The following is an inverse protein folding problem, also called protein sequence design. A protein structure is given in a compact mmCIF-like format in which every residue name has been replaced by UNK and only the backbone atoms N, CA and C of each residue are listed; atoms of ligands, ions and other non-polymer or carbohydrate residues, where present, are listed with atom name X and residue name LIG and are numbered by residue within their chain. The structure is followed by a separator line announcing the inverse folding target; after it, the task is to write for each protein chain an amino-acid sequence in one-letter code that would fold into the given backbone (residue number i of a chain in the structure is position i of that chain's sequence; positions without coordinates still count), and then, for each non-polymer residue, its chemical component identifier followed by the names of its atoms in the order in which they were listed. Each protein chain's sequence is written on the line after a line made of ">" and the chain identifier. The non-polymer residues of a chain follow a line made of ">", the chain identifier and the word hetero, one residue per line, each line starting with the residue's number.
data_IF_844512381848
#
_entry.id   IF_844512381848
#
_cell.length_a   1.000
_cell.length_b   1.000
_cell.length_c   1.000
_cell.angle_alpha   90.00
_cell.angle_beta   90.00
_cell.angle_gamma   90.00
#
_symmetry.space_group_name_H-M   'P 1'
#
loop_
_entity.id
_entity.type
_entity.pdbx_description
1 polymer ?
#
# COMPACT_ATOMS: atom_id res chain seq x y z
N UNK A 1 -6.97 24.67 -62.51
CA UNK A 1 -6.31 23.21 -61.99
C UNK A 1 -5.26 23.37 -60.68
N UNK A 2 -5.82 23.54 -59.24
CA UNK A 2 -4.70 23.62 -58.46
C UNK A 2 -4.57 22.26 -58.15
N UNK A 3 -3.49 21.97 -58.13
CA UNK A 3 -2.60 20.40 -57.62
C UNK A 3 -2.83 20.64 -55.77
N UNK A 4 -2.98 19.00 -55.25
CA UNK A 4 -3.55 18.67 -53.87
C UNK A 4 -2.34 19.10 -53.36
N UNK A 5 -2.02 20.06 -52.09
CA UNK A 5 -0.94 20.35 -51.12
C UNK A 5 -0.12 18.57 -51.28
N UNK A 6 1.15 18.42 -50.56
CA UNK A 6 1.76 17.65 -50.65
C UNK A 6 1.48 16.70 -49.09
N UNK A 7 1.12 15.52 -49.25
CA UNK A 7 0.83 15.10 -48.08
C UNK A 7 1.99 15.07 -47.17
N UNK A 8 2.06 16.34 -45.99
CA UNK A 8 2.96 16.03 -44.65
C UNK A 8 3.45 14.67 -44.37
N UNK A 9 4.31 14.08 -45.07
CA UNK A 9 4.50 12.87 -44.33
C UNK A 9 5.28 13.33 -43.19
N UNK A 10 5.26 12.00 -42.27
CA UNK A 10 5.80 11.71 -41.17
C UNK A 10 7.12 12.76 -40.54
N UNK A 11 8.03 12.63 -42.05
CA UNK A 11 9.28 13.45 -41.30
C UNK A 11 9.40 14.96 -41.60
N UNK A 12 7.95 15.51 -42.13
CA UNK A 12 7.90 16.95 -41.78
C UNK A 12 7.46 17.31 -40.66
N UNK A 13 6.12 16.24 -40.16
CA UNK A 13 5.91 16.34 -38.60
C UNK A 13 7.30 15.94 -37.86
N UNK A 14 8.02 15.52 -37.84
CA UNK A 14 8.76 15.09 -36.89
C UNK A 14 9.92 16.53 -36.95
N UNK A 15 9.94 16.67 -37.96
CA UNK A 15 10.98 18.65 -37.96
C UNK A 15 10.21 19.09 -37.62
N UNK A 16 8.72 19.25 -37.30
CA UNK A 16 8.37 20.10 -36.86
C UNK A 16 8.20 20.56 -35.69
N UNK A 17 8.43 19.24 -34.63
CA UNK A 17 8.29 18.40 -33.54
C UNK A 17 9.39 18.96 -33.00
N UNK A 18 10.64 18.42 -33.58
CA UNK A 18 11.88 19.12 -33.16
C UNK A 18 12.36 20.96 -33.14
N UNK A 19 11.41 21.56 -33.98
CA UNK A 19 11.69 22.96 -34.67
C UNK A 19 11.19 23.79 -33.02
N UNK A 20 10.06 23.05 -32.65
CA UNK A 20 9.07 23.45 -31.59
C UNK A 20 9.36 23.23 -30.37
N UNK A 21 10.38 22.05 -30.21
CA UNK A 21 10.99 21.74 -29.12
C UNK A 21 12.05 22.47 -29.00
N UNK A 22 13.06 23.08 -29.94
CA UNK A 22 14.44 23.76 -29.76
C UNK A 22 13.74 25.05 -29.59
N UNK A 23 12.84 25.60 -30.02
CA UNK A 23 12.13 26.76 -29.69
C UNK A 23 11.95 26.92 -28.66
N UNK A 24 11.07 26.05 -28.17
CA UNK A 24 10.55 26.13 -26.38
C UNK A 24 11.87 25.88 -25.50
N UNK A 25 12.84 25.08 -26.04
CA UNK A 25 14.12 24.57 -25.16
C UNK A 25 14.63 26.46 -25.29
N UNK A 26 14.68 26.71 -25.98
CA UNK A 26 15.06 28.25 -25.95
C UNK A 26 15.21 29.19 -25.43
N UNK A 27 13.50 29.34 -25.68
CA UNK A 27 12.59 30.79 -24.89
C UNK A 27 12.77 30.11 -23.20
N UNK A 28 12.58 29.07 -22.52
CA UNK A 28 12.69 28.36 -21.63
C UNK A 28 14.11 28.90 -20.98
N UNK A 29 15.13 28.63 -21.92
CA UNK A 29 16.73 29.20 -21.49
C UNK A 29 16.95 30.62 -21.33
N UNK A 30 16.03 31.63 -21.84
CA UNK A 30 16.31 32.90 -22.33
C UNK A 30 15.43 33.84 -20.84
N UNK A 31 14.42 33.16 -20.12
CA UNK A 31 13.42 33.94 -18.72
C UNK A 31 13.84 32.52 -17.44
N UNK A 32 14.58 32.27 -17.18
CA UNK A 32 14.72 30.78 -16.37
C UNK A 32 14.15 31.03 -15.28
N UNK A 33 13.74 31.77 -14.65
CA UNK A 33 13.47 32.70 -12.94
C UNK A 33 11.41 31.88 -13.37
N UNK A 34 11.28 32.83 -14.77
CA UNK A 34 9.75 32.48 -14.96
C UNK A 34 9.41 31.76 -15.39
N UNK A 35 10.33 30.49 -15.94
CA UNK A 35 10.05 29.12 -16.21
C UNK A 35 9.92 28.32 -15.07
N UNK A 36 10.97 28.77 -14.61
CA UNK A 36 10.64 27.82 -13.23
C UNK A 36 9.82 27.93 -11.87
N UNK A 37 9.43 29.22 -12.24
CA UNK A 37 8.13 29.34 -11.24
C UNK A 37 7.04 28.73 -11.58
N UNK A 38 7.01 28.84 -12.87
CA UNK A 38 5.76 28.29 -13.96
C UNK A 38 5.40 27.00 -13.67
N UNK A 39 6.84 26.00 -13.71
CA UNK A 39 7.01 24.55 -14.20
C UNK A 39 6.31 24.13 -12.60
N UNK A 40 6.76 25.26 -11.64
CA UNK A 40 6.76 24.18 -10.15
C UNK A 40 5.75 23.87 -9.54
N UNK A 41 4.40 24.77 -10.19
CA UNK A 41 3.04 24.34 -9.72
C UNK A 41 2.85 22.78 -10.43
N UNK A 42 3.04 22.66 -11.68
CA UNK A 42 3.07 21.30 -12.50
C UNK A 42 4.20 20.40 -12.07
N UNK A 43 5.16 20.48 -11.74
CA UNK A 43 6.29 20.03 -10.60
C UNK A 43 5.74 19.25 -9.69
N UNK A 44 5.28 20.05 -8.44
CA UNK A 44 4.54 19.89 -7.18
C UNK A 44 3.42 18.96 -7.31
N UNK A 45 2.11 19.17 -8.53
CA UNK A 45 1.45 18.43 -8.26
C UNK A 45 1.92 17.01 -8.93
N UNK A 46 2.49 16.86 -10.11
CA UNK A 46 3.23 15.85 -10.37
C UNK A 46 3.64 14.75 -9.28
N UNK A 47 4.53 15.38 -8.73
CA UNK A 47 4.95 14.98 -7.24
C UNK A 47 4.12 14.60 -6.15
N UNK A 48 3.38 15.30 -6.29
CA UNK A 48 2.37 14.86 -5.29
C UNK A 48 1.67 13.89 -5.57
N UNK A 49 0.95 13.48 -6.98
CA UNK A 49 0.27 12.22 -7.16
C UNK A 49 1.14 10.86 -7.69
N UNK A 50 2.56 11.26 -7.78
CA UNK A 50 3.50 10.04 -8.27
C UNK A 50 3.42 9.52 -6.65
N UNK A 51 4.03 10.47 -5.25
CA UNK A 51 4.54 9.98 -4.38
C UNK A 51 3.21 9.58 -3.78
N UNK A 52 2.13 9.73 -3.75
CA UNK A 52 0.90 9.52 -3.30
C UNK A 52 0.75 8.20 -3.42
N UNK A 53 0.33 8.15 -5.00
CA UNK A 53 -0.25 6.73 -5.57
C UNK A 53 1.08 5.85 -4.85
N UNK A 54 1.87 5.75 -4.45
CA UNK A 54 2.92 5.11 -4.72
C UNK A 54 3.29 4.46 -3.12
N UNK A 55 2.86 5.63 -2.04
CA UNK A 55 3.03 5.27 -0.83
C UNK A 55 1.22 4.19 -0.75
N UNK A 56 0.39 4.75 -1.13
CA UNK A 56 -1.15 4.31 -1.18
C UNK A 56 -0.55 2.47 -1.90
N UNK A 57 -0.09 2.60 -2.80
CA UNK A 57 -0.41 1.43 -3.19
C UNK A 57 1.10 0.35 -2.37
N UNK A 58 2.18 1.26 -1.50
CA UNK A 58 3.02 0.39 -1.11
C UNK A 58 2.26 0.04 0.44
N UNK A 59 1.56 0.61 0.87
CA UNK A 59 0.86 0.36 2.07
C UNK A 59 -0.51 -0.60 2.03
N UNK A 60 -1.15 -0.09 0.75
CA UNK A 60 -2.13 -1.74 0.35
C UNK A 60 -1.20 -3.13 0.37
N UNK A 61 -0.12 -3.05 -0.48
CA UNK A 61 0.63 -4.10 -0.79
C UNK A 61 0.65 -5.01 0.64
N UNK A 62 1.27 -4.32 1.63
CA UNK A 62 1.70 -4.32 3.13
C UNK A 62 0.75 -5.30 3.71
N UNK A 63 -0.67 -3.81 3.92
CA UNK A 63 -1.65 -4.69 4.81
C UNK A 63 -2.03 -5.94 4.45
N UNK A 64 -2.17 -6.21 2.58
CA UNK A 64 -2.69 -7.63 2.19
C UNK A 64 -1.47 -8.29 2.41
N UNK A 65 -0.47 -7.94 2.72
CA UNK A 65 0.55 -9.21 2.59
C UNK A 65 0.25 -9.78 4.45
N UNK A 66 0.47 -8.80 4.96
CA UNK A 66 -0.14 -8.94 6.17
C UNK A 66 -1.41 -10.15 6.98
N UNK A 67 -2.87 -9.51 6.57
CA UNK A 67 -3.71 -10.10 6.14
C UNK A 67 -3.50 -11.57 5.51
N UNK A 68 -2.79 -11.80 4.62
CA UNK A 68 -2.88 -13.46 3.91
C UNK A 68 -1.89 -13.92 4.60
N UNK A 69 -1.06 -12.62 5.62
CA UNK A 69 -0.28 -13.74 6.80
C UNK A 69 -1.36 -14.44 8.14
N UNK A 70 -2.28 -13.70 8.38
CA UNK A 70 -3.58 -13.88 9.29
C UNK A 70 -4.41 -15.44 8.31
N UNK A 71 -4.10 -15.34 7.66
CA UNK A 71 -5.07 -16.20 6.70
C UNK A 71 -6.01 -16.15 5.87
N UNK A 72 -6.10 -16.03 4.45
CA UNK A 72 -7.62 -15.78 3.56
C UNK A 72 -8.22 -16.42 4.15
N UNK A 73 -9.90 -15.86 3.59
CA UNK A 73 -11.06 -16.33 4.74
C UNK A 73 -11.36 -16.92 5.71
N UNK A 74 -10.41 -16.49 6.84
CA UNK A 74 -10.40 -16.55 8.17
C UNK A 74 -11.27 -15.75 9.08
N UNK A 75 -12.00 -16.01 9.79
CA UNK A 75 -13.22 -15.51 10.71
C UNK A 75 -12.42 -15.84 12.29
N UNK A 76 -11.96 -14.63 13.05
CA UNK A 76 -11.50 -14.66 14.30
C UNK A 76 -12.60 -14.39 15.47
N UNK A 77 -13.10 -15.09 16.29
CA UNK A 77 -14.06 -15.00 17.35
C UNK A 77 -12.91 -14.65 18.57
N UNK A 78 -13.35 -13.71 19.25
CA UNK A 78 -12.58 -13.23 20.44
C UNK A 78 -14.16 -12.68 21.36
N UNK A 79 -13.57 -13.15 22.64
CA UNK A 79 -14.89 -12.71 23.91
C UNK A 79 -14.73 -11.05 24.14
N UNK A 80 -15.93 -10.82 24.43
CA UNK A 80 -15.55 -9.36 25.01
C UNK A 80 -16.90 -8.55 23.53
N UNK A 81 -16.86 -7.33 23.50
CA UNK A 81 -17.87 -6.64 22.85
C UNK A 81 -17.21 -5.64 21.35
N UNK A 82 -16.01 -6.07 21.74
CA UNK A 82 -14.57 -5.37 20.74
C UNK A 82 -13.34 -5.22 21.61
N UNK A 83 -12.59 -4.39 20.76
CA UNK A 83 -11.15 -4.72 20.56
C UNK A 83 -10.93 -3.71 21.99
N UNK A 84 -10.65 -4.12 22.81
CA UNK A 84 -10.33 -3.14 24.07
C UNK A 84 -11.34 -3.07 25.06
N UNK A 85 -12.44 -3.99 25.20
CA UNK A 85 -13.35 -4.15 26.33
C UNK A 85 -12.76 -4.87 27.36
N UNK A 86 -12.41 -4.20 28.43
CA UNK A 86 -12.16 -4.16 29.66
C UNK A 86 -12.81 -5.23 30.45
N UNK A 87 -14.06 -5.97 29.57
CA UNK A 87 -15.00 -6.65 30.92
C UNK A 87 -14.69 -8.20 29.76
N UNK A 88 -13.69 -8.25 28.51
CA UNK A 88 -13.39 -9.10 28.03
C UNK A 88 -12.97 -10.20 29.06
N UNK A 89 -11.56 -9.50 29.90
CA UNK A 89 -11.22 -10.76 30.67
C UNK A 89 -12.02 -11.43 31.86
N UNK A 90 -13.58 -11.11 31.94
CA UNK A 90 -14.44 -11.70 32.67
C UNK A 90 -15.03 -12.69 31.74
N UNK A 91 -14.83 -12.33 30.70
CA UNK A 91 -16.01 -13.39 30.10
C UNK A 91 -15.19 -14.73 29.50
N UNK A 92 -15.87 -15.99 30.33
CA UNK A 92 -15.36 -17.12 30.16
C UNK A 92 -16.03 -18.40 29.67
N UNK A 93 -16.58 -17.94 28.59
CA UNK A 93 -17.98 -19.01 27.61
C UNK A 93 -16.63 -19.39 26.77
N UNK A 94 -16.14 -18.87 26.09
CA UNK A 94 -15.25 -19.76 24.87
C UNK A 94 -14.54 -20.29 25.37
N UNK A 95 -14.96 -21.44 24.86
CA UNK A 95 -14.06 -22.84 25.30
C UNK A 95 -13.70 -23.84 23.78
N UNK A 96 -12.58 -25.12 24.08
CA UNK A 96 -12.03 -25.92 23.50
C UNK A 96 -13.89 -26.44 22.87
N UNK A 97 -15.03 -26.79 23.84
CA UNK A 97 -15.89 -27.27 22.70
C UNK A 97 -16.94 -26.63 22.06
N UNK A 98 -16.49 -24.88 22.26
CA UNK A 98 -16.81 -24.54 20.48
C UNK A 98 -15.90 -24.01 19.40
N UNK A 99 -14.50 -24.42 20.03
CA UNK A 99 -13.82 -24.73 18.78
C UNK A 99 -14.08 -25.73 17.96
N UNK A 100 -14.18 -26.76 19.16
CA UNK A 100 -14.41 -28.46 18.36
C UNK A 100 -15.74 -28.58 17.60
N UNK A 101 -17.53 -28.09 18.06
CA UNK A 101 -18.74 -27.38 17.42
C UNK A 101 -18.20 -26.41 15.97
N UNK A 102 -17.07 -25.66 16.29
CA UNK A 102 -17.19 -24.66 15.26
C UNK A 102 -16.68 -25.91 13.76
N UNK A 103 -15.65 -26.57 14.30
CA UNK A 103 -14.86 -27.67 13.44
C UNK A 103 -15.77 -28.74 12.52
N UNK A 104 -16.86 -29.17 12.81
CA UNK A 104 -18.02 -29.69 12.54
C UNK A 104 -18.74 -29.35 11.72
N UNK A 105 -18.92 -27.70 11.33
CA UNK A 105 -19.77 -27.18 10.80
C UNK A 105 -19.58 -27.64 8.85
N UNK A 106 -20.70 -27.58 8.29
CA UNK A 106 -20.11 -27.55 6.90
C UNK A 106 -19.19 -26.75 5.86
N UNK A 107 -19.56 -24.93 6.88
CA UNK A 107 -18.44 -24.26 6.20
C UNK A 107 -17.04 -23.89 6.68
N UNK A 108 -16.92 -24.95 7.48
CA UNK A 108 -15.82 -24.68 7.95
C UNK A 108 -14.79 -25.76 7.44
N UNK A 109 -13.61 -25.19 7.02
CA UNK A 109 -11.91 -26.09 6.70
C UNK A 109 -11.55 -26.45 8.27
N UNK A 110 -11.41 -25.33 8.93
CA UNK A 110 -11.29 -25.92 9.91
C UNK A 110 -11.28 -24.57 11.18
N UNK A 111 -10.93 -24.99 12.85
CA UNK A 111 -11.07 -24.51 13.90
C UNK A 111 -10.12 -24.83 14.73
N UNK A 112 -9.18 -23.43 14.77
CA UNK A 112 -8.20 -23.39 15.76
C UNK A 112 -8.40 -22.64 17.03
N UNK A 113 -8.25 -23.12 18.05
CA UNK A 113 -8.42 -22.33 19.40
C UNK A 113 -7.21 -21.85 19.55
N UNK A 114 -7.06 -20.62 20.55
CA UNK A 114 -5.77 -19.78 21.00
C UNK A 114 -6.15 -19.74 22.37
N UNK A 115 -5.04 -19.72 22.91
CA UNK A 115 -4.85 -19.57 24.23
C UNK A 115 -3.27 -18.23 24.75
N UNK A 116 -3.63 -17.06 24.51
CA UNK A 116 -1.91 -16.53 25.13
C UNK A 116 -2.16 -15.81 26.55
N UNK A 117 -0.76 -16.24 27.15
CA UNK A 117 0.03 -15.90 28.08
C UNK A 117 1.32 -15.34 28.36
N UNK A 118 1.52 -14.08 28.72
CA UNK A 118 2.94 -13.43 28.99
C UNK A 118 3.63 -14.28 30.47
N UNK A 119 4.76 -14.68 30.03
CA UNK A 119 6.04 -15.57 31.07
C UNK A 119 7.23 -14.66 30.89
N UNK A 120 7.84 -15.10 31.92
CA UNK A 120 9.08 -15.26 32.14
C UNK A 120 10.26 -16.04 31.30
N UNK A 121 10.00 -16.12 29.97
CA UNK A 121 11.56 -17.00 29.03
C UNK A 121 12.60 -17.18 29.80
N UNK A 122 13.53 -18.24 30.26
CA UNK A 122 14.27 -18.40 30.82
C UNK A 122 15.38 -19.65 30.35
N UNK A 123 16.85 -19.25 29.76
CA UNK A 123 17.74 -20.28 29.41
C UNK A 123 19.06 -20.14 29.68
N UNK A 124 19.61 -20.72 30.77
CA UNK A 124 20.63 -20.30 31.23
C UNK A 124 20.74 -19.02 31.87
N UNK A 125 21.53 -18.00 31.78
CA UNK A 125 21.79 -16.61 32.09
C UNK A 125 20.39 -15.61 31.60
N UNK A 126 20.40 -16.06 30.51
CA UNK A 126 19.12 -15.27 29.75
C UNK A 126 17.65 -15.48 30.29
N UNK A 127 16.93 -13.76 30.44
CA UNK A 127 16.16 -14.01 30.85
C UNK A 127 15.45 -13.09 30.30
N UNK A 128 13.85 -13.21 29.54
CA UNK A 128 13.33 -11.94 29.07
C UNK A 128 11.76 -12.41 29.15
N UNK A 129 10.96 -11.40 28.67
CA UNK A 129 9.26 -11.86 28.64
C UNK A 129 9.34 -12.17 27.30
N UNK A 130 8.39 -13.52 27.47
CA UNK A 130 7.97 -13.67 26.12
C UNK A 130 6.37 -14.00 26.09
N UNK A 131 5.74 -14.14 25.02
CA UNK A 131 4.53 -14.57 24.62
C UNK A 131 4.29 -15.93 24.75
N UNK A 132 3.89 -16.77 25.23
CA UNK A 132 3.00 -17.98 24.84
C UNK A 132 2.02 -17.87 24.51
N UNK A 133 2.07 -18.48 23.08
CA UNK A 133 0.39 -19.04 22.26
C UNK A 133 0.28 -20.41 22.38
N UNK A 134 -0.68 -20.87 23.02
CA UNK A 134 -1.61 -22.01 23.23
C UNK A 134 -2.25 -22.37 21.72
N UNK A 135 -1.51 -23.02 20.62
CA UNK A 135 -1.85 -23.26 19.52
C UNK A 135 -2.31 -24.90 19.47
N UNK A 136 -3.29 -25.23 18.09
CA UNK A 136 -3.61 -26.93 17.77
C UNK A 136 -2.50 -26.81 16.51
N UNK A 137 -2.21 -28.12 16.36
CA UNK A 137 -1.29 -28.58 14.79
C UNK A 137 -1.91 -27.39 13.86
N UNK A 138 -2.95 -27.32 13.15
CA UNK A 138 -3.04 -26.93 12.23
C UNK A 138 -2.67 -25.28 11.85
N UNK A 139 -2.33 -24.75 13.16
CA UNK A 139 -2.08 -23.17 13.35
C UNK A 139 -1.30 -22.83 12.47
N UNK A 140 -0.12 -23.21 12.72
CA UNK A 140 0.97 -23.00 11.50
C UNK A 140 0.41 -22.76 10.24
N UNK A 141 -0.52 -23.70 9.43
CA UNK A 141 -0.52 -24.18 7.95
C UNK A 141 -1.69 -22.97 7.90
N UNK A 142 -2.54 -22.58 8.93
CA UNK A 142 -3.81 -21.54 8.69
C UNK A 142 -3.46 -20.20 8.70
N UNK A 143 -1.89 -19.75 9.56
CA UNK A 143 -1.41 -19.10 9.95
C UNK A 143 -0.19 -18.38 8.48
N UNK A 144 0.16 -19.91 7.67
CA UNK A 144 0.85 -19.71 6.66
C UNK A 144 2.37 -19.12 7.14
N UNK A 145 2.68 -20.03 8.83
CA UNK A 145 4.22 -19.71 9.03
C UNK A 145 4.94 -20.69 8.76
N UNK A 146 5.98 -20.27 7.83
CA UNK A 146 7.51 -21.58 7.81
C UNK A 146 8.24 -21.64 8.63
N UNK A 147 8.56 -22.69 9.15
CA UNK A 147 9.78 -23.78 9.36
C UNK A 147 11.01 -22.81 9.42
N UNK A 148 12.07 -22.23 9.63
CA UNK A 148 13.39 -22.68 9.39
C UNK A 148 14.71 -23.93 9.62
N UNK A 149 13.73 -24.32 10.67
CA UNK A 149 14.61 -25.57 11.23
C UNK A 149 13.47 -26.22 12.30
N UNK A 150 14.05 -27.63 12.47
CA UNK A 150 13.44 -28.10 13.42
C UNK A 150 12.05 -28.99 12.60
N UNK A 151 10.90 -28.88 13.25
CA UNK A 151 9.65 -29.76 13.15
C UNK A 151 8.28 -29.09 14.17
N UNK A 152 7.28 -28.97 13.69
CA UNK A 152 6.31 -28.97 13.92
C UNK A 152 5.63 -29.83 14.98
N UNK A 153 5.22 -29.35 16.32
CA UNK A 153 4.20 -30.53 16.99
C UNK A 153 2.86 -30.31 16.17
N UNK A 154 2.26 -31.98 16.39
CA UNK A 154 1.06 -32.44 15.55
C UNK A 154 0.13 -32.62 16.51
N UNK A 155 -1.09 -33.44 16.26
CA UNK A 155 -2.30 -33.80 16.70
C UNK A 155 -1.85 -34.95 17.82
N UNK A 156 -1.09 -35.38 17.95
CA UNK A 156 -0.83 -36.00 19.43
C UNK A 156 0.11 -35.82 20.03
N UNK A 157 0.89 -34.46 19.80
CA UNK A 157 1.38 -33.72 20.81
C UNK A 157 0.03 -32.83 21.62
N UNK A 158 -0.74 -32.32 21.27
CA UNK A 158 -2.18 -31.91 21.63
C UNK A 158 -2.41 -32.43 22.42
N UNK A 159 -3.03 -33.64 22.03
CA UNK A 159 -3.46 -34.74 22.61
C UNK A 159 -2.65 -35.02 24.06
N UNK A 160 -1.89 -35.08 23.99
CA UNK A 160 -0.61 -36.23 24.79
C UNK A 160 -0.33 -34.86 26.02
N UNK A 161 -0.55 -33.12 25.64
CA UNK A 161 -0.21 -32.09 26.72
C UNK A 161 1.45 -32.34 26.59
N UNK A 162 1.86 -32.34 25.31
CA UNK A 162 3.20 -31.99 25.30
C UNK A 162 3.95 -30.80 25.22
N UNK A 163 5.29 -30.84 25.85
CA UNK A 163 6.07 -29.35 25.96
C UNK A 163 7.12 -29.75 25.26
N UNK A 164 6.61 -30.04 24.18
CA UNK A 164 7.27 -29.27 22.61
C UNK A 164 6.91 -27.93 22.17
N UNK A 165 7.91 -26.88 22.17
CA UNK A 165 7.78 -25.65 22.09
C UNK A 165 8.34 -25.55 20.48
N UNK A 166 7.61 -24.77 19.90
CA UNK A 166 8.37 -23.63 18.61
C UNK A 166 8.50 -22.13 19.09
N UNK A 167 9.83 -21.81 18.51
CA UNK A 167 9.79 -20.67 18.89
C UNK A 167 10.00 -19.73 17.53
N UNK A 168 9.94 -18.66 18.05
CA UNK A 168 9.92 -17.19 16.67
C UNK A 168 11.67 -16.81 16.13
N UNK A 169 12.13 -16.31 15.12
CA UNK A 169 13.30 -15.93 14.67
C UNK A 169 13.70 -14.87 16.23
N UNK A 170 13.21 -14.20 16.29
CA UNK A 170 13.64 -13.07 17.04
C UNK A 170 14.00 -13.84 18.70
N UNK A 171 13.12 -14.96 18.93
CA UNK A 171 13.19 -15.57 20.25
C UNK A 171 14.36 -16.18 20.21
N UNK A 172 14.59 -17.16 18.76
CA UNK A 172 16.18 -18.01 18.50
C UNK A 172 17.33 -16.65 18.62
N UNK A 173 17.32 -15.60 18.06
CA UNK A 173 18.06 -14.46 18.49
C UNK A 173 18.32 -13.78 20.06
N UNK A 174 17.40 -13.52 20.28
CA UNK A 174 17.29 -13.38 22.17
C UNK A 174 18.26 -14.88 22.95
N UNK A 175 17.55 -15.34 22.70
CA UNK A 175 17.95 -16.93 23.50
C UNK A 175 19.67 -17.21 23.44
N UNK A 176 20.02 -17.34 22.28
CA UNK A 176 21.32 -17.80 21.40
C UNK A 176 21.96 -16.33 20.77
N UNK A 177 22.46 -15.62 21.14
CA UNK A 177 23.31 -14.57 20.54
C UNK A 177 24.60 -14.92 20.13
N UNK A 178 24.81 -16.20 20.26
CA UNK A 178 26.43 -16.51 19.62
C UNK A 178 25.73 -17.25 18.61
N UNK A 179 24.83 -17.88 18.16
CA UNK A 179 23.96 -18.50 16.93
C UNK A 179 24.41 -20.59 17.68
N UNK A 180 24.52 -20.54 18.40
CA UNK A 180 24.26 -22.35 18.90
C UNK A 180 23.07 -22.59 18.35
N UNK A 181 22.69 -24.10 18.47
CA UNK A 181 21.48 -24.94 17.71
C UNK A 181 20.64 -25.09 18.78
N UNK A 182 19.35 -24.50 18.62
CA UNK A 182 18.49 -23.69 19.35
C UNK A 182 17.63 -25.60 19.41
N UNK A 183 17.70 -26.31 18.70
CA UNK A 183 16.97 -27.46 18.85
C UNK A 183 17.35 -28.41 19.56
N UNK A 184 15.97 -29.06 20.84
CA UNK A 184 16.42 -29.94 21.46
C UNK A 184 16.89 -29.35 22.98
N UNK A 185 17.11 -27.80 23.04
CA UNK A 185 17.39 -27.31 24.40
C UNK A 185 16.18 -27.05 25.08
N UNK A 186 16.22 -27.44 26.32
CA UNK A 186 15.07 -26.89 27.47
C UNK A 186 15.21 -25.25 27.62
N UNK A 187 13.98 -24.53 27.17
CA UNK A 187 13.81 -23.52 28.19
C UNK A 187 12.69 -23.41 29.10
N UNK A 188 12.96 -22.57 30.50
CA UNK A 188 11.81 -22.63 31.13
C UNK A 188 11.02 -21.17 30.96
N UNK A 189 9.41 -21.33 30.48
CA UNK A 189 8.63 -21.06 30.40
C UNK A 189 7.52 -20.35 31.77
N UNK A 190 8.37 -19.81 33.04
CA UNK A 190 7.64 -19.16 34.29
C UNK A 190 8.86 -20.79 34.88
N UNK A 191 7.73 -21.62 35.22
CA UNK A 191 7.89 -22.86 35.56
C UNK A 191 8.31 -24.37 35.37
N UNK A 192 7.78 -23.87 33.91
CA UNK A 192 6.92 -25.12 33.29
C UNK A 192 8.54 -25.23 32.20
N UNK A 193 8.83 -25.91 32.09
CA UNK A 193 10.43 -26.64 31.44
C UNK A 193 9.38 -27.30 30.22
N UNK A 194 10.00 -26.52 29.02
CA UNK A 194 9.81 -27.06 27.62
C UNK A 194 10.98 -27.69 26.38
N UNK A 195 10.85 -28.20 25.37
CA UNK A 195 12.03 -28.18 24.41
C UNK A 195 11.40 -27.90 23.34
N UNK A 196 12.76 -27.44 22.73
CA UNK A 196 12.30 -26.35 21.40
C UNK A 196 12.81 -27.45 20.67
N UNK A 197 11.61 -27.78 19.51
CA UNK A 197 11.58 -28.48 18.55
C UNK A 197 11.31 -28.06 17.13
N UNK A 198 11.65 -26.51 17.23
CA UNK A 198 11.53 -26.00 15.64
C UNK A 198 11.55 -24.39 16.17
N UNK A 199 12.09 -23.88 14.59
CA UNK A 199 12.38 -22.17 14.87
C UNK A 199 11.60 -21.76 13.78
N UNK A 200 10.36 -21.57 13.77
CA UNK A 200 10.04 -20.65 12.61
C UNK A 200 10.57 -19.15 11.53
N UNK A 201 10.65 -19.42 10.47
CA UNK A 201 11.14 -18.46 9.54
C UNK A 201 10.86 -17.04 10.23
N UNK A 202 11.46 -16.03 9.58
CA UNK A 202 11.49 -14.49 10.23
C UNK A 202 10.10 -14.09 9.44
N UNK A 203 9.14 -13.74 10.31
CA UNK A 203 7.93 -13.09 9.38
C UNK A 203 8.41 -11.48 8.76
N UNK A 204 7.81 -11.40 7.33
CA UNK A 204 8.01 -10.31 6.47
C UNK A 204 7.23 -9.00 7.15
N UNK A 205 6.64 -9.57 8.35
CA UNK A 205 5.06 -8.32 8.72
C UNK A 205 5.50 -6.96 9.86
N UNK A 206 5.86 -5.85 8.90
CA UNK A 206 6.37 -4.65 9.52
C UNK A 206 5.23 -4.22 10.52
N UNK A 207 4.33 -4.95 10.40
CA UNK A 207 3.30 -4.02 11.43
C UNK A 207 3.65 -4.52 12.64
N UNK A 208 4.24 -4.04 13.77
CA UNK A 208 4.66 -3.66 15.38
C UNK A 208 4.12 -4.36 16.13
N UNK A 209 3.21 -5.90 16.13
CA UNK A 209 2.39 -6.12 17.03
C UNK A 209 3.19 -7.68 17.08
N UNK A 210 4.52 -7.80 16.66
CA UNK A 210 5.16 -8.84 16.96
C UNK A 210 6.47 -8.77 17.54
N UNK A 211 7.06 -7.58 17.87
CA UNK A 211 8.55 -6.86 18.17
C UNK A 211 8.70 -7.83 19.20
N UNK A 212 8.09 -8.80 20.27
CA UNK A 212 8.60 -9.54 21.16
C UNK A 212 8.90 -10.74 20.87
N UNK A 213 9.33 -11.64 22.35
CA UNK A 213 9.06 -13.09 21.82
C UNK A 213 8.21 -13.86 21.76
N UNK A 214 7.80 -14.86 20.92
CA UNK A 214 6.81 -15.62 20.77
C UNK A 214 7.40 -17.13 20.87
N UNK A 215 6.51 -17.66 21.71
CA UNK A 215 6.96 -19.28 21.68
C UNK A 215 5.31 -19.87 21.75
N UNK A 216 5.65 -20.51 20.97
CA UNK A 216 4.06 -21.64 20.50
C UNK A 216 4.74 -23.11 21.38
N UNK A 217 3.10 -23.35 22.10
CA UNK A 217 3.07 -24.96 22.60
C UNK A 217 1.53 -25.38 22.25
N UNK A 218 1.39 -26.72 22.07
CA UNK A 218 0.10 -26.98 22.19
C UNK A 218 -1.42 -26.49 23.17
N UNK A 219 -2.48 -26.07 23.05
CA UNK A 219 -2.70 -24.84 23.46
C UNK A 219 -3.69 -26.10 25.02
N UNK A 220 -3.77 -26.98 24.57
CA UNK A 220 -3.92 -28.25 25.96
C UNK A 220 -2.89 -28.20 27.07
N UNK A 221 -1.55 -27.90 26.26
CA UNK A 221 -0.34 -27.65 27.72
C UNK A 221 -0.32 -26.55 28.17
N UNK A 222 -0.81 -25.26 27.49
CA UNK A 222 -0.71 -23.91 28.37
C UNK A 222 -2.30 -24.15 28.86
N UNK A 223 -3.00 -24.45 28.53
CA UNK A 223 -4.17 -23.70 29.59
C UNK A 223 -3.99 -25.05 30.88
N UNK A 224 -3.69 -26.39 30.55
CA UNK A 224 -3.17 -27.48 31.86
C UNK A 224 -2.10 -26.68 32.48
N UNK A 225 -0.96 -26.48 32.01
CA UNK A 225 -0.16 -26.30 32.84
C UNK A 225 0.70 -24.67 32.74
N UNK A 226 0.25 -23.81 32.49
CA UNK A 226 0.25 -22.59 32.47
C UNK A 226 -0.57 -21.46 32.87
N UNK A 227 -1.63 -21.80 32.20
CA UNK A 227 -2.93 -20.91 32.51
C UNK A 227 -3.63 -21.79 33.96
N UNK A 228 -3.90 -22.74 33.90
CA UNK A 228 -4.71 -23.38 34.77
C UNK A 228 -6.20 -23.25 34.33
N UNK A 229 -5.91 -22.36 33.45
CA UNK A 229 -7.91 -21.88 33.04
C UNK A 229 -8.40 -22.78 31.10
N UNK A 230 -9.77 -23.20 31.37
CA UNK A 230 -10.29 -23.65 29.88
C UNK A 230 -10.54 -22.64 29.19
N UNK A 231 -10.45 -21.52 29.64
CA UNK A 231 -10.86 -20.26 28.73
C UNK A 231 -10.29 -19.87 27.61
N UNK A 232 -10.52 -20.02 26.46
CA UNK A 232 -9.78 -19.55 25.10
C UNK A 232 -10.11 -18.15 24.87
N UNK A 233 -8.80 -17.08 24.50
CA UNK A 233 -8.59 -16.18 24.20
C UNK A 233 -9.55 -15.71 22.68
N UNK A 234 -9.20 -16.51 21.68
CA UNK A 234 -9.92 -16.34 20.44
C UNK A 234 -10.03 -18.25 19.93
N UNK A 235 -11.08 -17.67 19.11
CA UNK A 235 -11.04 -19.33 18.01
C UNK A 235 -11.03 -18.77 16.57
N UNK A 236 -10.11 -19.16 15.86
CA UNK A 236 -10.30 -18.74 14.28
C UNK A 236 -10.25 -20.19 13.50
N UNK A 237 -11.38 -19.22 13.11
CA UNK A 237 -12.24 -20.21 11.71
C UNK A 237 -11.74 -20.04 10.44
N UNK A 238 -11.10 -20.86 9.62
CA UNK A 238 -11.11 -20.99 7.87
C UNK A 238 -11.94 -21.49 7.46
N UNK A 239 -12.65 -20.64 6.75
CA UNK A 239 -14.08 -21.06 5.94
C UNK A 239 -13.53 -22.00 4.47
N UNK A 240 -14.33 -23.32 4.45
CA UNK A 240 -14.08 -23.75 2.90
C UNK A 240 -14.37 -22.95 2.30
N UNK A 241 -13.64 -23.51 0.81
CA UNK A 241 -14.18 -23.02 -0.68
C UNK A 241 -15.53 -23.15 -1.23
N UNK A 242 -16.08 -22.26 -1.55
CA UNK A 242 -17.34 -22.22 -2.15
C UNK A 242 -18.68 -21.42 -1.12
N UNK A 243 -17.96 -20.67 -0.06
CA UNK A 243 -18.87 -20.72 0.88
C UNK A 243 -17.85 -19.10 1.25
N UNK A 244 -18.94 -17.90 1.63
CA UNK A 244 -18.40 -16.71 1.71
C UNK A 244 -18.28 -16.58 3.21
N UNK A 245 -17.19 -15.30 3.48
CA UNK A 245 -17.24 -15.63 4.82
C UNK A 245 -18.35 -14.56 5.67
N UNK A 246 -18.74 -13.67 4.99
CA UNK A 246 -19.99 -13.31 5.83
C UNK A 246 -21.17 -14.16 6.03
N UNK A 247 -21.23 -15.24 4.99
CA UNK A 247 -22.52 -16.30 5.35
C UNK A 247 -21.34 -16.84 6.37
N UNK A 248 -20.72 -17.24 6.54
CA UNK A 248 -19.85 -18.37 7.50
C UNK A 248 -19.92 -17.64 9.08
N UNK A 249 -19.74 -16.15 8.78
CA UNK A 249 -19.74 -15.44 10.21
C UNK A 249 -20.87 -15.19 10.64
N UNK A 250 -22.35 -14.82 9.75
CA UNK A 250 -23.24 -15.50 10.29
C UNK A 250 -23.94 -16.73 11.33
N UNK A 251 -23.21 -17.82 10.65
CA UNK A 251 -23.64 -18.84 11.25
C UNK A 251 -23.16 -19.02 12.32
N UNK A 252 -21.60 -18.70 12.36
CA UNK A 252 -21.05 -19.21 13.62
C UNK A 252 -21.70 -17.79 14.91
N UNK A 253 -21.94 -17.06 14.39
CA UNK A 253 -22.50 -15.98 15.48
C UNK A 253 -23.70 -16.31 15.55
N UNK A 254 -24.97 -16.99 15.20
CA UNK A 254 -26.20 -17.97 15.51
C UNK A 254 -26.15 -18.73 16.25
N UNK A 255 -24.51 -19.67 16.02
CA UNK A 255 -24.15 -20.88 16.31
C UNK A 255 -23.94 -20.84 18.01
N UNK A 256 -22.55 -19.69 18.37
CA UNK A 256 -22.07 -19.44 19.88
C UNK A 256 -22.98 -18.45 20.28
N UNK A 257 -24.34 -17.82 19.71
CA UNK A 257 -24.76 -17.25 20.88
C UNK A 257 -25.99 -18.30 21.56
N UNK A 258 -26.40 -19.08 20.66
CA UNK A 258 -27.59 -20.01 21.00
C UNK A 258 -26.94 -20.91 22.14
N UNK A 259 -25.39 -21.20 22.12
CA UNK A 259 -24.33 -22.21 23.00
C UNK A 259 -24.31 -21.36 24.31
N UNK A 260 -23.89 -19.93 24.33
CA UNK A 260 -23.52 -19.08 25.51
C UNK A 260 -24.77 -18.32 26.05
N UNK A 261 -25.75 -18.66 25.48
CA UNK A 261 -26.84 -18.11 25.41
C UNK A 261 -27.27 -16.44 25.51
N UNK A 262 -26.23 -15.78 25.30
CA UNK A 262 -26.02 -14.47 24.80
C UNK A 262 -24.91 -14.08 23.75
N UNK A 263 -24.81 -12.94 23.19
CA UNK A 263 -23.58 -12.18 22.08
C UNK A 263 -22.61 -12.09 23.76
N UNK A 264 -21.68 -12.77 23.78
CA UNK A 264 -20.78 -12.06 24.61
C UNK A 264 -19.30 -12.35 24.16
N UNK A 265 -19.47 -12.43 22.84
CA UNK A 265 -18.54 -12.30 21.89
C UNK A 265 -18.55 -11.41 20.67
N UNK A 266 -17.17 -11.07 20.03
CA UNK A 266 -17.21 -10.68 18.67
C UNK A 266 -16.63 -11.04 17.37
N UNK A 267 -16.51 -10.85 16.53
CA UNK A 267 -16.16 -12.05 15.18
C UNK A 267 -15.33 -10.32 14.40
N UNK A 268 -14.09 -10.90 13.75
CA UNK A 268 -13.55 -10.38 13.07
C UNK A 268 -13.19 -10.92 12.05
N UNK A 269 -13.48 -10.38 10.95
CA UNK A 269 -13.23 -11.32 9.38
C UNK A 269 -12.41 -10.51 8.94
N UNK A 270 -11.69 -11.48 7.84
CA UNK A 270 -10.17 -10.97 7.25
C UNK A 270 -10.82 -10.52 6.20
N UNK A 271 -11.82 -10.72 5.49
CA UNK A 271 -12.62 -10.16 3.93
C UNK A 271 -12.82 -8.96 3.96
N UNK A 272 -13.82 -8.44 5.40
CA UNK A 272 -14.56 -7.10 6.22
C UNK A 272 -13.02 -6.41 6.26
N UNK A 273 -12.30 -6.53 6.95
CA UNK A 273 -10.76 -5.78 7.25
C UNK A 273 -10.24 -5.23 5.74
N UNK A 274 -10.17 -6.35 4.62
CA UNK A 274 -9.92 -6.53 3.60
C UNK A 274 -10.42 -5.38 2.82
N UNK A 275 -11.89 -5.22 2.63
CA UNK A 275 -12.52 -4.35 2.10
C UNK A 275 -12.65 -2.88 2.51
N UNK A 276 -12.43 -2.44 4.23
CA UNK A 276 -12.21 -1.86 4.77
C UNK A 276 -11.03 -0.79 4.36
N UNK A 277 -9.62 -1.52 4.69
CA UNK A 277 -8.10 -1.11 4.04
C UNK A 277 -8.38 -0.82 2.75
N UNK A 278 -9.37 -1.39 1.75
CA UNK A 278 -9.14 -1.25 0.13
C UNK A 278 -10.26 0.28 0.00
N UNK A 279 -11.20 0.27 0.62
CA UNK A 279 -12.03 1.47 0.59
C UNK A 279 -10.91 2.91 1.68
N UNK A 280 -11.09 2.59 2.30
CA UNK A 280 -9.97 3.64 3.45
C UNK A 280 -8.63 4.36 2.26
N UNK A 281 -7.99 3.00 1.58
CA UNK A 281 -6.74 3.61 0.67
C UNK A 281 -7.31 4.35 -0.29
N UNK A 282 -8.51 3.70 -1.04
CA UNK A 282 -9.30 4.49 -2.06
C UNK A 282 -9.65 5.76 -1.59
N UNK A 283 -10.06 6.07 -0.65
CA UNK A 283 -10.59 7.45 0.03
C UNK A 283 -9.96 8.46 -0.03
N UNK A 284 -8.54 7.70 0.94
CA UNK A 284 -7.15 8.47 0.82
C UNK A 284 -6.81 9.17 -0.73
N UNK A 285 -6.34 7.90 -1.41
CA UNK A 285 -6.02 8.54 -3.20
C UNK A 285 -6.95 9.26 -3.75
N UNK A 286 -8.19 9.65 -3.66
CA UNK A 286 -8.97 10.65 -4.72
C UNK A 286 -9.22 11.82 -3.93
N UNK A 287 -8.94 11.51 -2.06
CA UNK A 287 -8.82 13.11 -1.16
C UNK A 287 -7.65 13.62 -1.63
N UNK A 288 -6.43 12.80 -1.97
CA UNK A 288 -4.79 13.67 -2.81
C UNK A 288 -5.11 13.77 -3.72
N UNK A 289 -5.23 13.22 -4.38
CA UNK A 289 -5.44 13.32 -5.67
C UNK A 289 -6.28 14.57 -5.91
N UNK A 290 -7.43 14.86 -5.49
CA UNK A 290 -7.90 16.35 -5.86
C UNK A 290 -6.96 17.69 -5.02
N UNK A 291 -6.59 17.49 -4.45
CA UNK A 291 -5.19 18.04 -4.29
C UNK A 291 -3.96 18.09 -5.27
N UNK A 292 -3.79 17.49 -5.64
CA UNK A 292 -3.17 17.54 -6.55
C UNK A 292 -3.54 17.76 -8.16
N UNK A 293 -5.08 17.88 -8.32
CA UNK A 293 -5.65 18.29 -9.46
C UNK A 293 -5.35 19.86 -9.18
N UNK A 294 -6.03 20.24 -8.11
CA UNK A 294 -5.56 21.44 -7.66
C UNK A 294 -4.37 22.37 -8.17
N UNK A 295 -3.47 21.58 -7.72
CA UNK A 295 -2.44 21.97 -8.03
C UNK A 295 -1.82 22.35 -9.27
N UNK A 296 -2.15 21.13 -10.28
CA UNK A 296 -2.12 21.01 -11.31
C UNK A 296 -2.35 21.88 -12.22
N UNK A 297 -3.83 22.55 -11.58
CA UNK A 297 -4.61 23.67 -12.32
C UNK A 297 -4.11 25.05 -12.19
N UNK A 298 -3.84 25.30 -10.89
CA UNK A 298 -2.72 26.28 -10.42
C UNK A 298 -1.28 26.64 -11.54
N UNK A 299 -0.91 25.20 -11.46
CA UNK A 299 0.13 25.12 -12.32
C UNK A 299 0.08 25.36 -13.70
N UNK A 300 -1.20 24.99 -14.67
CA UNK A 300 -1.78 24.67 -15.87
C UNK A 300 -2.20 26.55 -16.07
N UNK A 301 -2.78 26.90 -14.65
CA UNK A 301 -2.91 28.70 -15.29
C UNK A 301 -1.50 29.68 -15.22
N UNK A 302 -0.56 29.11 -14.69
CA UNK A 302 0.73 29.49 -14.62
C UNK A 302 1.49 29.21 -16.07
N UNK A 303 1.17 28.09 -16.25
CA UNK A 303 1.85 27.96 -18.02
C UNK A 303 0.66 29.11 -18.91
N UNK A 304 -0.45 29.06 -18.87
CA UNK A 304 -1.43 29.98 -19.55
C UNK A 304 -0.85 31.27 -19.79
N UNK A 305 -0.42 31.82 -18.55
CA UNK A 305 -0.02 33.35 -18.24
C UNK A 305 1.76 33.39 -19.64
N UNK A 306 2.16 32.75 -19.07
CA UNK A 306 3.63 32.58 -19.32
C UNK A 306 3.21 32.36 -20.98
N UNK A 307 2.50 31.59 -21.31
CA UNK A 307 2.57 31.50 -23.08
C UNK A 307 1.67 33.04 -23.40
N UNK A 308 0.72 33.60 -22.78
CA UNK A 308 0.11 35.01 -23.03
C UNK A 308 1.21 35.79 -23.43
N UNK A 309 2.25 36.15 -22.15
CA UNK A 309 3.18 36.93 -22.17
C UNK A 309 4.11 36.85 -23.31
N UNK A 310 4.08 35.25 -23.73
CA UNK A 310 5.19 34.73 -24.82
C UNK A 310 4.52 35.37 -26.24
N UNK A 311 3.57 35.47 -26.65
CA UNK A 311 2.69 35.59 -27.94
C UNK A 311 2.80 37.15 -27.88
N UNK A 312 2.72 37.96 -26.36
CA UNK A 312 2.56 39.27 -26.47
C UNK A 312 4.16 39.73 -27.16
N UNK A 313 5.36 38.85 -26.60
CA UNK A 313 6.31 39.04 -26.77
C UNK A 313 6.94 39.21 -28.24
N UNK A 314 5.99 38.07 -29.09
CA UNK A 314 6.74 37.46 -30.36
C UNK A 314 5.70 38.15 -31.23
N UNK A 315 4.47 38.96 -30.80
CA UNK A 315 3.96 39.57 -31.89
C UNK A 315 4.21 40.21 -33.32
N UNK A 316 5.11 40.94 -33.25
CA UNK A 316 5.57 41.51 -34.39
C UNK A 316 6.41 39.91 -35.30
N UNK A 317 7.04 39.14 -34.89
CA UNK A 317 7.42 37.90 -35.77
C UNK A 317 6.24 37.04 -35.84
N UNK A 318 5.05 36.66 -35.22
CA UNK A 318 3.63 36.48 -35.44
C UNK A 318 3.28 36.82 -36.92
N UNK A 319 3.27 38.43 -36.75
CA UNK A 319 2.66 39.12 -38.07
C UNK A 319 3.97 38.50 -39.17
N UNK A 320 4.80 38.63 -39.60
CA UNK A 320 5.71 38.52 -40.12
C UNK A 320 5.45 37.28 -41.11
N UNK A 321 5.24 35.92 -40.04
CA UNK A 321 5.06 34.92 -40.63
C UNK A 321 3.68 34.76 -41.28
N UNK A 322 2.46 35.71 -40.64
CA UNK A 322 1.45 35.72 -41.19
C UNK A 322 1.15 36.29 -42.70
N UNK A 323 2.02 37.50 -42.48
CA UNK A 323 2.23 38.15 -43.78
C UNK A 323 3.12 37.32 -44.88
N UNK A 324 3.89 36.58 -44.56
CA UNK A 324 4.86 35.50 -45.64
C UNK A 324 3.90 34.86 -46.15
N UNK A 325 2.84 34.14 -45.53
CA UNK A 325 1.24 33.19 -45.87
C UNK A 325 1.26 32.21 -45.08
N UNK A 326 1.79 32.25 -43.44
CA UNK A 326 1.32 31.18 -42.89
C UNK A 326 0.13 30.69 -42.01
N UNK A 327 -0.60 29.76 -42.10
CA UNK A 327 -2.04 29.93 -41.92
C UNK A 327 -2.13 29.78 -40.25
N UNK A 328 -3.41 30.00 -39.56
CA UNK A 328 -3.93 30.57 -38.48
C UNK A 328 -3.30 29.21 -37.98
N UNK A 329 -4.08 27.59 -38.61
CA UNK A 329 -3.33 26.43 -37.70
C UNK A 329 -2.00 25.93 -37.69
N UNK A 330 -1.38 26.86 -38.29
CA UNK A 330 0.42 26.54 -38.11
C UNK A 330 0.69 26.93 -37.23
N UNK A 331 0.53 28.43 -36.85
CA UNK A 331 0.63 29.10 -35.24
C UNK A 331 -0.34 28.73 -33.93
N UNK A 332 -0.89 28.19 -34.29
CA UNK A 332 -2.23 27.35 -33.46
C UNK A 332 -1.46 26.18 -33.07
N UNK A 333 -0.86 25.42 -34.04
CA UNK A 333 -0.44 24.25 -33.47
C UNK A 333 0.78 24.13 -32.98
N UNK A 334 1.63 25.28 -33.73
CA UNK A 334 3.10 25.62 -32.65
C UNK A 334 2.98 26.16 -31.48
N UNK A 335 2.08 26.83 -31.22
CA UNK A 335 2.35 27.40 -29.70
C UNK A 335 1.62 26.13 -28.77
N UNK A 336 0.37 25.45 -29.20
CA UNK A 336 -0.23 24.17 -28.41
C UNK A 336 1.60 23.14 -28.43
N UNK A 337 2.05 22.91 -29.28
CA UNK A 337 3.34 21.67 -28.85
C UNK A 337 4.32 22.78 -27.75
N UNK A 338 4.49 23.79 -27.95
CA UNK A 338 4.99 24.45 -27.10
C UNK A 338 4.90 24.22 -25.59
N UNK A 339 3.24 24.56 -25.19
CA UNK A 339 2.81 24.29 -23.90
C UNK A 339 2.92 22.76 -23.65
N UNK A 340 2.55 22.04 -24.62
CA UNK A 340 2.58 20.71 -24.18
C UNK A 340 3.67 20.02 -23.89
N UNK A 341 5.03 20.60 -24.69
CA UNK A 341 6.33 20.47 -24.14
C UNK A 341 6.74 20.95 -22.70
N UNK A 342 6.46 22.37 -22.47
CA UNK A 342 6.66 22.71 -21.29
C UNK A 342 6.06 22.14 -19.79
N UNK A 343 5.08 21.61 -20.33
CA UNK A 343 4.29 20.74 -19.17
C UNK A 343 4.67 19.07 -19.01
N UNK A 344 5.25 18.57 -20.55
CA UNK A 344 5.85 17.30 -20.45
C UNK A 344 7.11 17.28 -19.65
N UNK A 345 7.79 18.55 -20.11
CA UNK A 345 9.39 18.88 -18.93
C UNK A 345 8.77 18.71 -17.62
N UNK A 346 7.72 19.51 -16.97
CA UNK A 346 7.32 19.80 -16.14
C UNK A 346 7.06 17.84 -15.58
N UNK A 347 6.44 17.67 -15.75
CA UNK A 347 5.70 16.27 -15.58
C UNK A 347 7.02 15.32 -15.33
N UNK A 348 7.93 15.11 -16.81
CA UNK A 348 9.30 13.84 -16.43
C UNK A 348 10.05 14.69 -15.22
N UNK A 349 10.25 15.79 -14.68
CA UNK A 349 11.00 16.50 -13.37
C UNK A 349 10.42 15.79 -12.51
N UNK A 350 8.95 16.01 -12.57
CA UNK A 350 8.02 15.97 -11.94
C UNK A 350 7.60 14.86 -10.53
N UNK A 351 8.43 13.24 -12.21
CA UNK A 351 8.60 11.96 -11.88
C UNK A 351 9.92 11.74 -11.18
N UNK A 352 10.76 12.21 -12.22
CA UNK A 352 12.37 12.00 -11.44
C UNK A 352 12.27 12.49 -9.93
N UNK A 353 11.64 13.48 -9.65
CA UNK A 353 11.59 14.03 -8.23
C UNK A 353 10.77 13.20 -7.21
N UNK A 354 9.76 13.07 -7.59
CA UNK A 354 8.98 11.49 -7.19
C UNK A 354 9.86 10.80 -6.72
N UNK A 355 10.64 9.94 -7.54
CA UNK A 355 11.15 8.77 -7.56
C UNK A 355 12.94 9.38 -6.28
N UNK A 356 13.00 10.20 -6.61
CA UNK A 356 14.86 11.18 -5.58
C UNK A 356 14.15 11.08 -4.25
N UNK A 357 12.81 11.44 -3.84
CA UNK A 357 12.32 11.84 -2.75
C UNK A 357 12.10 10.27 -2.16
N UNK A 358 11.14 9.41 -2.97
CA UNK A 358 10.95 8.42 -2.69
C UNK A 358 12.43 7.40 -2.05
N UNK A 359 13.06 7.40 -2.87
CA UNK A 359 14.35 6.98 -2.74
C UNK A 359 14.61 7.03 -1.06
N UNK A 360 14.73 8.35 -0.95
CA UNK A 360 15.44 9.07 0.30
C UNK A 360 14.32 8.84 1.59
N UNK A 361 13.15 8.42 1.12
CA UNK A 361 12.09 8.01 2.03
C UNK A 361 12.80 6.61 2.49
N UNK A 362 12.88 5.67 1.48
CA UNK A 362 12.83 4.22 1.96
C UNK A 362 13.94 4.52 2.57
N UNK A 363 14.99 5.44 2.65
CA UNK A 363 16.83 4.99 3.41
C UNK A 363 16.04 5.98 4.53
N UNK A 364 15.50 6.83 5.27
CA UNK A 364 14.81 7.52 6.04
C UNK A 364 14.06 6.75 7.03
N UNK A 365 13.54 5.54 6.24
CA UNK A 365 12.45 5.16 7.33
C UNK A 365 12.17 3.58 6.22
N UNK A 366 12.59 2.57 7.46
CA UNK A 366 12.81 1.35 6.81
C UNK A 366 10.94 0.46 7.12
N UNK A 367 9.68 1.73 7.21
CA UNK A 367 8.77 1.43 7.67
C UNK A 367 7.76 1.52 6.14
N UNK A 368 8.22 2.07 5.76
CA UNK A 368 7.86 2.89 4.68
C UNK A 368 8.33 2.58 2.98
N UNK A 369 7.31 1.49 2.59
CA UNK A 369 7.66 0.72 1.20
C UNK A 369 7.12 1.49 0.18
N UNK A 370 7.66 2.03 -0.82
CA UNK A 370 7.33 2.60 -1.60
C UNK A 370 7.21 1.60 -3.45
N UNK A 371 5.55 1.73 -3.66
CA UNK A 371 6.09 0.95 -4.78
C UNK A 371 5.11 1.66 -6.25
N UNK A 372 6.30 1.79 -7.26
CA UNK A 372 5.79 2.95 -8.40
C UNK A 372 5.54 2.28 -8.92
N UNK A 373 4.19 2.33 -9.55
CA UNK A 373 3.27 1.43 -10.55
C UNK A 373 3.44 1.94 -12.01
N UNK A 374 3.56 1.43 -12.92
CA UNK A 374 3.69 1.80 -14.30
C UNK A 374 2.78 2.97 -14.50
N UNK A 375 1.28 2.25 -14.15
CA UNK A 375 0.07 2.95 -14.46
C UNK A 375 0.11 4.61 -13.84
N UNK A 376 0.59 4.40 -12.89
CA UNK A 376 0.97 5.91 -11.88
C UNK A 376 1.82 7.09 -12.98
N UNK A 377 2.58 6.52 -13.45
CA UNK A 377 3.86 7.29 -14.76
C UNK A 377 2.96 7.49 -15.57
N UNK A 378 2.37 6.63 -16.49
CA UNK A 378 1.13 7.03 -17.30
C UNK A 378 0.02 7.78 -17.49
N UNK A 379 -0.21 8.12 -15.88
CA UNK A 379 -1.52 8.69 -15.79
C UNK A 379 -0.64 10.00 -15.59
N UNK A 380 0.61 10.35 -14.78
CA UNK A 380 1.35 11.74 -14.64
C UNK A 380 1.22 12.14 -16.01
N UNK A 381 2.03 11.59 -17.29
CA UNK A 381 2.41 11.91 -18.32
C UNK A 381 1.24 12.75 -19.23
N UNK A 382 0.35 11.92 -19.04
CA UNK A 382 -1.14 11.87 -19.87
C UNK A 382 -2.01 13.17 -18.89
N UNK A 383 -1.59 13.54 -17.42
CA UNK A 383 -2.12 14.79 -16.99
C UNK A 383 -1.69 15.92 -17.34
N UNK A 384 -0.10 15.74 -17.75
CA UNK A 384 0.47 16.40 -18.00
C UNK A 384 0.67 17.19 -19.31
N UNK A 385 0.27 16.56 -20.18
CA UNK A 385 0.14 16.68 -21.41
C UNK A 385 -1.74 17.53 -21.61
N UNK A 386 -2.34 16.88 -21.21
CA UNK A 386 -3.81 17.54 -20.86
C UNK A 386 -3.60 18.73 -20.28
N UNK A 387 -3.23 18.97 -19.41
CA UNK A 387 -2.55 20.61 -19.07
C UNK A 387 -2.15 21.00 -19.48
N UNK A 388 -0.92 20.67 -20.59
CA UNK A 388 -0.73 21.39 -22.04
C UNK A 388 -1.28 22.00 -22.83
N UNK A 389 -2.34 20.85 -23.17
CA UNK A 389 -3.12 21.37 -24.41
C UNK A 389 -4.06 22.12 -23.99
N UNK A 390 -5.16 21.64 -22.41
CA UNK A 390 -6.70 22.97 -22.05
C UNK A 390 -5.71 24.12 -22.00
N UNK A 391 -4.68 24.56 -20.92
CA UNK A 391 -3.81 25.92 -21.20
C UNK A 391 -3.28 26.15 -21.58
N UNK A 392 -2.57 25.78 -22.53
CA UNK A 392 -1.89 26.24 -23.77
C UNK A 392 -3.12 26.58 -25.22
N UNK A 393 -4.25 26.34 -25.25
CA UNK A 393 -5.18 26.03 -26.33
C UNK A 393 -5.44 27.78 -26.32
N UNK A 394 -5.63 28.56 -25.39
CA UNK A 394 -6.37 29.88 -25.42
C UNK A 394 -5.54 30.87 -25.72
N UNK A 395 -3.77 30.87 -25.09
CA UNK A 395 -2.97 31.49 -25.82
C UNK A 395 -2.16 31.31 -27.14
N UNK A 396 -2.41 30.04 -27.33
CA UNK A 396 -2.39 29.58 -28.64
C UNK A 396 -2.82 29.65 -30.05
N UNK A 397 -4.46 30.33 -29.37
CA UNK A 397 -5.87 30.34 -30.62
C UNK A 397 -5.91 32.24 -30.36
N UNK A 398 -5.22 32.71 -29.31
CA UNK A 398 -4.86 34.26 -29.62
C UNK A 398 -3.70 34.41 -30.26
N UNK A 399 -2.73 34.01 -30.43
CA UNK A 399 -2.26 34.20 -31.05
C UNK A 399 -1.87 34.19 -33.23
N UNK A 400 -2.85 32.79 -32.92
CA UNK A 400 -3.43 32.50 -34.69
C UNK A 400 -4.31 33.26 -35.03
N UNK A 401 -4.89 33.96 -34.38
CA UNK A 401 -6.07 34.83 -34.50
C UNK A 401 -5.41 36.68 -34.49
N UNK A 402 -4.15 36.99 -34.47
CA UNK A 402 -3.75 38.26 -34.67
C UNK A 402 -3.81 38.61 -36.39
N UNK A 403 -4.35 39.95 -36.32
CA UNK A 403 -4.35 40.52 -37.49
C UNK A 403 -2.70 41.09 -37.38
N UNK A 404 -2.15 40.70 -39.02
CA UNK A 404 -0.94 41.18 -39.62
C UNK A 404 -0.56 42.13 -39.39
N UNK A 405 -1.38 43.42 -40.11
CA UNK A 405 -1.26 44.55 -39.60
C UNK A 405 -1.18 45.29 -38.26
N UNK A 406 -2.21 45.14 -37.77
CA UNK A 406 -1.77 45.27 -36.04
C UNK A 406 -0.94 44.79 -35.33
N UNK A 407 -0.36 43.61 -35.93
CA UNK A 407 0.88 43.13 -35.09
C UNK A 407 2.16 44.25 -35.49
N UNK A 408 2.46 44.32 -36.90
CA UNK A 408 3.20 45.07 -37.75
C UNK A 408 3.74 46.58 -37.48
N UNK A 409 2.26 47.16 -36.27
CA UNK A 409 2.24 48.58 -35.97
C UNK A 409 2.44 48.93 -34.79
N UNK A 410 2.14 47.59 -33.97
CA UNK A 410 3.10 48.10 -32.60
C UNK A 410 4.72 47.72 -32.00
N UNK A 411 5.22 48.76 -32.69
CA UNK A 411 6.52 49.00 -32.45
C UNK A 411 7.29 50.14 -31.83
#
# INVERSE_FOLDING_TARGET
>A
SEAPPPKAGLAAWLMRLREAARMALHAMLSHRMRTLLTMLGIIIGIVSVTLVNAIGEGAKQQILSDISSIGTNTISIFAGSGFGDRRADAIRTLSAADAAALAEQPYAHSATPQVQTSVTLRMGNQEKTATVSGVSAEYFNVRGLTLAAGVLFDESSVKNLALDAVIDDNTRKTLFPGGGNPLGQIILLGSVPARIIGVTAKEKSNFGFNSGNTVWLPYTSVMGRLTGSQVLQNISVRVKDGYTTHYAEKQITELLTRRHGSKDFFTSNSDTVREMVEKTTFTMQVFISSIAVIALVVGGIGVMNIMLVSVTERTPEIGIRMAVGARQADILQQFLIEAVFVCLLGGLLGIGLAFGLGWVLERLSSEVHLVFSANAIVLAVACSTFIGLAFGFWPARSAARLNPIDALSRQ
#
